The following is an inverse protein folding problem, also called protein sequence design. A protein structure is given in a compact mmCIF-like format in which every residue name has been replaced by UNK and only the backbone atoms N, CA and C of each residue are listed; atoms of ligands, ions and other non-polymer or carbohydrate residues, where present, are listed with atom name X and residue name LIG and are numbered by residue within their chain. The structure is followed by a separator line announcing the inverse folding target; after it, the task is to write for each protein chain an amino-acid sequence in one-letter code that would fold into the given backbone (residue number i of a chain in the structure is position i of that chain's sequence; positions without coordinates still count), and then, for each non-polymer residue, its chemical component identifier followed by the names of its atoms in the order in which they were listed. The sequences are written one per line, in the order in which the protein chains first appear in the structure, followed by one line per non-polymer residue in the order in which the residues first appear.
data_IF_879394142809
#
_entry.id   IF_879394142809
#
_cell.length_a   1.000
_cell.length_b   1.000
_cell.length_c   1.000
_cell.angle_alpha   90.00
_cell.angle_beta   90.00
_cell.angle_gamma   90.00
#
_symmetry.space_group_name_H-M   'P 1'
#
loop_
_entity.id
_entity.type
_entity.pdbx_description
1 polymer ?
#
# COMPACT_ATOMS: atom_id res chain seq x y z
N UNK A 1 -13.47 3.15 7.68
CA UNK A 1 -12.65 3.01 9.09
C UNK A 1 -10.89 4.08 9.05
N UNK A 2 -12.09 5.59 8.80
CA UNK A 2 -11.15 6.30 8.44
C UNK A 2 -9.95 7.14 9.50
N UNK A 3 -11.27 6.94 11.06
CA UNK A 3 -10.43 7.85 12.15
C UNK A 3 -9.53 6.67 12.67
N UNK A 4 -9.65 5.00 12.36
CA UNK A 4 -8.95 4.24 12.85
C UNK A 4 -7.10 4.49 11.95
N UNK A 5 -7.49 4.39 10.69
CA UNK A 5 -5.99 4.63 9.95
C UNK A 5 -5.67 5.73 10.13
N UNK A 6 -5.86 7.16 10.80
CA UNK A 6 -5.53 8.42 10.96
C UNK A 6 -4.79 8.38 12.58
N UNK A 7 -5.90 7.80 13.23
CA UNK A 7 -4.85 7.25 14.80
C UNK A 7 -3.93 6.11 15.00
N UNK A 8 -3.68 5.43 13.76
CA UNK A 8 -2.61 4.22 13.91
C UNK A 8 -1.66 4.91 12.74
N UNK A 9 -1.65 6.28 11.79
CA UNK A 9 -0.53 6.79 11.55
C UNK A 9 0.44 7.05 11.75
N UNK A 10 0.67 7.87 12.95
CA UNK A 10 1.65 8.52 13.31
C UNK A 10 2.41 7.22 14.63
N UNK A 11 1.85 6.17 14.60
CA UNK A 11 2.31 5.04 15.79
C UNK A 11 2.91 3.71 15.07
N UNK A 12 4.01 3.69 14.43
CA UNK A 12 4.51 2.56 13.95
C UNK A 12 4.29 1.24 14.49
N UNK A 13 4.18 1.23 15.68
CA UNK A 13 3.39 0.08 16.68
C UNK A 13 2.67 -0.49 16.61
N UNK A 14 1.51 0.39 15.74
CA UNK A 14 0.39 0.24 15.49
C UNK A 14 0.10 -0.24 14.11
N UNK A 15 1.25 -0.43 13.24
CA UNK A 15 1.36 -0.60 12.00
C UNK A 15 0.30 -1.73 11.82
N UNK A 16 0.53 -3.27 12.24
CA UNK A 16 -0.68 -3.91 12.55
C UNK A 16 -2.54 -3.41 12.45
N UNK A 17 -2.74 -2.89 13.31
CA UNK A 17 -4.00 -1.76 13.56
C UNK A 17 -4.13 -1.18 11.98
N UNK A 18 -3.46 -0.31 11.61
CA UNK A 18 -3.50 0.26 10.22
C UNK A 18 -3.45 -0.27 9.14
N UNK A 19 -2.86 -1.90 8.98
CA UNK A 19 -3.19 -2.39 8.14
C UNK A 19 -4.48 -3.39 8.12
N UNK A 20 -5.00 -3.98 8.88
CA UNK A 20 -6.34 -4.08 9.44
C UNK A 20 -7.92 -3.08 8.86
N UNK A 21 -7.58 -1.78 9.36
CA UNK A 21 -8.25 -1.38 8.66
C UNK A 21 -8.42 -0.74 7.26
N UNK A 22 -7.45 -1.00 6.70
CA UNK A 22 -7.13 -0.44 5.30
C UNK A 22 -7.80 -1.82 4.99
N UNK A 23 -7.79 -2.90 5.20
CA UNK A 23 -8.05 -4.21 4.57
C UNK A 23 -9.48 -4.42 4.55
N UNK A 24 -10.05 -3.95 5.94
CA UNK A 24 -11.61 -3.96 6.00
C UNK A 24 -12.32 -2.64 5.45
N UNK A 25 -11.62 -1.38 4.88
CA UNK A 25 -12.03 -0.29 4.00
C UNK A 25 -12.24 -0.95 2.72
N UNK A 26 -11.02 -1.42 2.30
CA UNK A 26 -11.16 -2.81 0.69
C UNK A 26 -12.46 -3.67 0.70
N UNK A 27 -12.70 -4.60 1.63
CA UNK A 27 -14.00 -5.03 1.54
C UNK A 27 -15.08 -4.28 1.48
N UNK A 28 -15.16 -2.59 1.35
CA UNK A 28 -16.45 -1.92 0.95
C UNK A 28 -16.71 -1.97 -0.47
N UNK A 29 -18.14 -2.14 -1.21
CA UNK A 29 -18.21 -1.99 -2.37
C UNK A 29 -17.94 -0.75 -3.30
N UNK A 30 -17.85 0.22 -2.63
CA UNK A 30 -17.01 1.64 -3.08
C UNK A 30 -15.89 1.86 -1.75
N UNK A 31 -14.62 2.49 -2.59
CA UNK A 31 -13.15 2.54 -2.13
C UNK A 31 -12.15 3.08 -2.66
N UNK A 32 -11.85 4.28 -2.21
CA UNK A 32 -10.92 4.94 -2.72
C UNK A 32 -9.75 3.82 -3.15
N UNK A 33 -8.96 3.98 -4.51
CA UNK A 33 -8.55 3.24 -5.11
C UNK A 33 -6.82 3.44 -4.51
N UNK A 34 -6.36 4.60 -3.67
CA UNK A 34 -4.90 4.76 -3.47
C UNK A 34 -5.11 3.98 -2.08
N UNK A 35 -6.26 2.96 -1.66
CA UNK A 35 -6.07 2.20 -0.51
C UNK A 35 -5.31 0.86 -0.58
N UNK A 36 -5.63 1.07 -1.66
CA UNK A 36 -4.64 -0.42 -2.79
C UNK A 36 -3.22 -0.19 -2.27
N UNK A 37 -2.59 1.02 -2.28
CA UNK A 37 -1.50 1.27 -2.57
C UNK A 37 -0.96 1.43 -1.14
N UNK A 38 -1.88 2.60 0.05
CA UNK A 38 -1.54 2.29 1.11
C UNK A 38 -1.34 0.82 2.12
N UNK A 39 -2.54 -0.37 1.27
CA UNK A 39 -2.24 -1.60 1.64
C UNK A 39 -0.54 -2.46 1.39
N UNK A 40 -0.60 -2.03 0.12
CA UNK A 40 1.19 -2.34 -0.22
C UNK A 40 2.11 -1.78 0.71
N UNK A 41 2.07 -0.38 0.38
CA UNK A 41 2.69 0.20 1.70
C UNK A 41 3.31 -0.67 3.48
N UNK A 42 2.17 -0.76 3.82
CA UNK A 42 1.89 -1.67 5.28
C UNK A 42 2.31 -2.45 5.40
N UNK A 43 2.63 -3.80 3.86
CA UNK A 43 3.08 -4.75 4.14
C UNK A 43 4.52 -4.87 3.52
N UNK A 44 5.13 -3.75 2.58
CA UNK A 44 6.21 -3.39 2.92
C UNK A 44 6.91 -3.03 4.34
N UNK A 45 5.99 -1.96 5.35
CA UNK A 45 6.66 -1.98 6.39
C UNK A 45 6.48 -2.99 7.19
N UNK A 46 5.96 -3.38 7.03
CA UNK A 46 5.66 -5.12 8.32
C UNK A 46 6.70 -6.16 7.88
N UNK A 47 7.64 -6.27 6.68
CA UNK A 47 8.40 -6.92 6.11
C UNK A 47 7.86 -8.06 5.27
N UNK A 48 6.57 -7.82 4.55
CA UNK A 48 6.38 -8.47 3.85
C UNK A 48 6.77 -8.23 2.23
N UNK A 49 7.78 -8.09 2.00
CA UNK A 49 8.36 -7.35 0.92
C UNK A 49 7.91 -7.73 -0.67
N UNK A 50 7.88 -9.40 -0.69
CA UNK A 50 7.40 -9.17 -2.29
C UNK A 50 6.16 -9.49 -1.76
N UNK A 51 5.18 -9.80 -1.75
CA UNK A 51 3.68 -9.19 -1.22
C UNK A 51 3.38 -7.95 -1.46
N UNK A 52 4.32 -6.98 -1.21
CA UNK A 52 4.22 -5.84 -0.79
C UNK A 52 4.32 -4.77 -2.31
N UNK A 53 5.52 -5.21 -2.70
CA UNK A 53 5.86 -4.91 -3.62
C UNK A 53 4.76 -5.32 -5.01
N UNK A 54 4.55 -6.49 -4.88
CA UNK A 54 3.57 -7.00 -6.01
C UNK A 54 2.18 -6.29 -6.04
N UNK A 55 1.53 -5.51 -5.20
CA UNK A 55 0.69 -5.05 -4.84
C UNK A 55 1.18 -3.71 -5.45
N UNK A 56 1.84 -3.00 -5.15
CA UNK A 56 2.20 -1.48 -5.76
C UNK A 56 2.63 -1.67 -7.00
N UNK A 57 2.99 -3.09 -7.85
CA UNK A 57 2.74 -3.05 -9.22
C UNK A 57 1.37 -3.19 -9.77
N UNK A 58 0.45 -4.04 -9.38
CA UNK A 58 -0.72 -4.22 -9.61
C UNK A 58 -1.15 -2.56 -9.60
N UNK A 59 -0.99 -2.30 -8.47
CA UNK A 59 -1.30 -0.33 -8.40
C UNK A 59 -1.32 0.62 -9.32
N UNK A 60 0.53 0.47 -9.88
CA UNK A 60 1.14 1.24 -11.07
C UNK A 60 -0.05 0.80 -11.76
N UNK A 61 -0.02 0.03 -12.37
CA UNK A 61 -0.72 -0.57 -13.47
C UNK A 61 -1.85 0.09 -13.97
N UNK A 62 -2.62 0.04 -12.46
CA UNK A 62 -4.16 0.83 -13.06
C UNK A 62 -3.66 2.44 -12.97
N UNK A 63 -3.03 2.87 -12.19
CA UNK A 63 -2.81 4.65 -12.30
C UNK A 63 -2.02 5.23 -13.84
N UNK A 64 -0.86 3.76 -13.90
CA UNK A 64 -0.52 4.30 -15.37
C UNK A 64 -1.09 5.09 -16.71
N UNK A 65 -2.66 4.50 -16.83
CA UNK A 65 -3.57 5.67 -18.17
C UNK A 65 -3.51 6.74 -17.61
N UNK A 66 -3.70 7.18 -16.67
CA UNK A 66 -3.86 8.64 -15.91
C UNK A 66 -2.78 9.34 -15.26
N UNK A 67 -2.01 8.48 -14.70
CA UNK A 67 -0.77 9.62 -14.06
C UNK A 67 0.02 8.54 -13.90
N UNK A 68 1.04 8.23 -15.02
CA UNK A 68 2.16 7.58 -16.03
C UNK A 68 3.51 7.86 -14.98
N UNK A 69 3.49 9.79 -14.65
CA UNK A 69 4.48 9.70 -13.66
C UNK A 69 4.33 8.97 -12.39
N UNK A 70 3.18 8.91 -11.65
CA UNK A 70 3.00 8.83 -10.66
C UNK A 70 3.44 7.02 -10.23
N UNK A 71 2.74 6.24 -11.24
CA UNK A 71 3.10 5.17 -11.86
C UNK A 71 4.68 4.39 -11.98
N UNK A 72 5.47 5.11 -12.17
CA UNK A 72 6.78 5.11 -12.53
C UNK A 72 7.39 5.07 -11.10
N UNK A 73 6.73 6.16 -10.41
CA UNK A 73 7.56 6.36 -9.21
C UNK A 73 7.25 5.12 -7.81
N UNK A 74 5.78 4.84 -8.34
CA UNK A 74 4.88 3.12 -7.38
C UNK A 74 6.22 2.30 -7.63
N UNK A 75 6.32 2.02 -9.08
CA UNK A 75 7.21 1.35 -9.97
C UNK A 75 8.89 0.98 -9.47
N UNK A 76 9.24 1.98 -8.85
CA UNK A 76 10.44 2.04 -7.98
C UNK A 76 10.46 1.80 -6.67
N UNK A 77 9.27 2.36 -6.24
CA UNK A 77 9.27 1.72 -4.80
C UNK A 77 9.12 0.63 -4.66
N UNK A 78 8.83 -0.44 -5.48
CA UNK A 78 8.22 -1.96 -5.69
C UNK A 78 9.50 -2.44 -5.94
N UNK A 79 10.29 -2.19 -7.03
CA UNK A 79 11.37 -2.27 -6.86
C UNK A 79 12.80 -2.33 -5.53
N UNK A 80 12.56 -1.22 -5.16
CA UNK A 80 13.18 -0.69 -3.84
C UNK A 80 12.86 -2.41 -2.86
N UNK A 81 11.43 -2.17 -2.69
CA UNK A 81 10.81 -3.52 -1.31
C UNK A 81 11.41 -4.93 -1.83
N UNK A 82 11.50 -5.29 -3.16
CA UNK A 82 12.36 -6.53 -3.72
C UNK A 82 13.49 -6.50 -3.24
N UNK A 83 14.23 -5.61 -3.07
CA UNK A 83 15.83 -5.43 -3.21
C UNK A 83 16.22 -5.32 -1.83
N UNK A 84 15.40 -5.31 -0.80
CA UNK A 84 15.29 -5.52 0.67
C UNK A 84 15.49 -7.09 1.14
N UNK A 85 15.48 -8.02 0.39
CA UNK A 85 15.32 -9.76 0.21
C UNK A 85 16.54 -10.15 -0.11
N UNK A 86 17.59 -9.33 -1.45
CA UNK A 86 18.81 -9.69 -1.73
C UNK A 86 19.88 -9.02 -0.98
#
# INVERSE_FOLDING_TARGET
LNNIRAWASPRPEQSGVRLWAVELSLLLPHHPGRLRFERAQLLVERGEFIRGAREMEEYADIVATMEPNAAENVRRAARAARARLN
#
